data_IF_100786115571
#
_entry.id   IF_100786115571
#
_cell.length_a   1.000
_cell.length_b   1.000
_cell.length_c   1.000
_cell.angle_alpha   90.00
_cell.angle_beta   90.00
_cell.angle_gamma   90.00
#
_symmetry.space_group_name_H-M   'P 1'
#
loop_
_entity.id
_entity.type
_entity.pdbx_description
1 polymer ?
#
# COMPACT_ATOMS: atom_id res chain seq x y z
N UNK A 1 -8.33 13.08 16.25
CA UNK A 1 -7.99 13.14 14.75
C UNK A 1 -8.42 12.86 14.16
N UNK A 2 -10.27 13.39 13.52
CA UNK A 2 -10.57 12.63 12.52
C UNK A 2 -10.56 12.81 11.22
N UNK A 3 -9.08 11.67 10.92
CA UNK A 3 -8.58 11.71 9.45
C UNK A 3 -9.77 11.08 8.65
N UNK A 4 -10.81 10.80 9.04
CA UNK A 4 -11.96 10.39 8.00
C UNK A 4 -12.43 11.80 7.28
N UNK A 5 -12.25 12.76 7.64
CA UNK A 5 -13.13 14.17 7.26
C UNK A 5 -12.42 14.55 6.75
N UNK A 6 -10.83 14.12 6.31
CA UNK A 6 -10.13 15.47 5.37
C UNK A 6 -10.49 14.69 3.90
N UNK A 7 -10.49 16.11 2.93
CA UNK A 7 -10.62 16.12 1.90
C UNK A 7 -10.01 15.32 0.85
N UNK A 8 -8.66 15.10 1.06
CA UNK A 8 -7.84 14.47 0.52
C UNK A 8 -7.88 13.05 0.47
N UNK A 9 -8.83 12.63 1.24
CA UNK A 9 -8.57 10.82 1.52
C UNK A 9 -9.59 10.17 0.21
N UNK A 10 -8.79 9.50 -0.42
CA UNK A 10 -9.44 9.07 -1.30
C UNK A 10 -9.64 7.91 -1.16
N UNK A 11 -9.16 6.77 -0.70
CA UNK A 11 -9.85 5.49 0.41
C UNK A 11 -9.23 5.99 1.26
N UNK A 12 -10.49 5.08 1.94
CA UNK A 12 -10.51 4.19 3.17
C UNK A 12 -10.81 2.81 3.81
N UNK A 13 -10.30 1.70 4.19
CA UNK A 13 -10.74 0.50 3.90
C UNK A 13 -10.60 0.38 5.77
N UNK A 14 -11.61 0.46 6.50
CA UNK A 14 -11.13 0.19 8.07
C UNK A 14 -11.71 -1.94 7.71
N UNK A 15 -10.77 -2.46 7.22
CA UNK A 15 -11.44 -3.90 6.67
C UNK A 15 -11.52 -4.82 8.11
N UNK A 16 -11.70 -4.40 9.05
CA UNK A 16 -11.53 -4.80 10.52
C UNK A 16 -13.44 -4.83 10.55
N UNK A 17 -14.16 -3.89 10.08
CA UNK A 17 -14.98 -3.31 10.16
C UNK A 17 -16.15 -4.23 8.85
N UNK A 18 -15.53 -3.70 7.43
CA UNK A 18 -15.88 -4.06 6.18
C UNK A 18 -16.07 -5.33 5.52
N UNK A 19 -17.45 -6.40 6.63
CA UNK A 19 -17.87 -7.53 6.46
C UNK A 19 -18.58 -7.69 4.85
N UNK A 20 -18.93 -9.31 4.25
CA UNK A 20 -19.05 -9.71 3.16
C UNK A 20 -17.98 -9.77 1.93
N UNK A 21 -18.94 -9.86 0.39
CA UNK A 21 -17.79 -10.04 -0.69
C UNK A 21 -17.36 -9.01 -1.31
N UNK A 22 -18.35 -7.56 -1.18
CA UNK A 22 -17.84 -6.17 -1.61
C UNK A 22 -18.57 -5.40 -0.34
N UNK A 23 -17.71 -4.27 -0.42
CA UNK A 23 -18.60 -3.19 0.56
C UNK A 23 -17.74 -1.64 -0.19
N UNK A 24 -18.42 -0.69 0.62
CA UNK A 24 -17.74 0.54 -0.06
C UNK A 24 -16.74 0.88 0.93
N UNK A 25 -15.91 1.93 0.56
CA UNK A 25 -14.96 2.38 1.39
C UNK A 25 -15.33 3.61 1.96
N UNK A 26 -14.79 3.97 3.37
CA UNK A 26 -15.24 4.56 4.50
C UNK A 26 -14.50 6.09 4.14
N UNK A 27 -14.81 6.84 2.74
CA UNK A 27 -14.29 8.06 2.68
C UNK A 27 -15.74 8.55 1.52
N UNK A 28 -14.96 10.02 1.86
CA UNK A 28 -16.21 10.37 0.53
C UNK A 28 -16.24 10.28 -0.72
N UNK A 29 -15.86 9.17 -1.56
CA UNK A 29 -15.73 9.09 -2.85
C UNK A 29 -16.55 7.62 -2.75
N UNK A 30 -16.41 6.92 -1.88
CA UNK A 30 -17.44 5.45 -1.61
C UNK A 30 -17.08 4.40 -3.01
N UNK A 31 -15.76 4.43 -2.86
CA UNK A 31 -15.00 3.47 -4.11
C UNK A 31 -15.97 1.94 -3.32
N UNK A 32 -16.51 1.05 -4.86
CA UNK A 32 -16.88 -0.14 -3.90
C UNK A 32 -15.98 -1.10 -4.40
N UNK A 33 -15.21 -1.57 -3.10
CA UNK A 33 -13.92 -2.99 -2.83
C UNK A 33 -14.85 -4.05 -3.27
N UNK A 34 -14.51 -4.55 -3.65
CA UNK A 34 -14.23 -6.45 -4.39
C UNK A 34 -14.05 -7.16 -3.69
N UNK A 35 -14.16 -8.20 -2.87
CA UNK A 35 -13.21 -9.28 -1.96
C UNK A 35 -13.02 -10.52 -2.91
N UNK A 36 -11.93 -11.47 -3.11
CA UNK A 36 -11.49 -12.69 -3.79
C UNK A 36 -11.16 -13.57 -2.66
N UNK A 37 -11.95 -14.22 -2.05
CA UNK A 37 -11.30 -15.27 -1.19
C UNK A 37 -11.40 -15.29 0.42
N UNK A 38 -10.49 -13.63 0.27
CA UNK A 38 -10.14 -13.80 1.63
C UNK A 38 -11.38 -13.00 2.75
N UNK A 39 -10.64 -13.62 3.66
CA UNK A 39 -11.98 -14.00 4.78
C UNK A 39 -11.89 -12.75 5.91
N UNK A 40 -13.30 -12.58 5.90
CA UNK A 40 -13.31 -11.54 7.07
C UNK A 40 -12.76 -12.11 8.46
N UNK A 41 -12.79 -11.14 9.73
CA UNK A 41 -12.02 -11.47 10.77
C UNK A 41 -12.09 -9.95 11.58
N UNK A 42 -12.57 -10.18 13.05
CA UNK A 42 -12.54 -9.24 13.89
C UNK A 42 -11.26 -8.28 13.73
N UNK A 43 -10.05 -8.83 13.40
CA UNK A 43 -8.45 -8.51 13.26
C UNK A 43 -8.23 -7.96 11.58
N UNK A 44 -9.59 -8.12 10.72
CA UNK A 44 -9.22 -7.31 8.84
C UNK A 44 -9.60 -8.79 8.43
N UNK A 45 -8.95 -8.16 6.85
CA UNK A 45 -9.30 -9.63 6.40
C UNK A 45 -7.91 -10.72 5.72
N UNK A 46 -8.17 -11.28 6.25
CA UNK A 46 -7.59 -12.75 6.52
C UNK A 46 -7.51 -13.40 5.00
N UNK A 47 -5.81 -13.10 4.15
CA UNK A 47 -5.59 -13.63 3.08
C UNK A 47 -4.71 -15.15 3.17
N UNK A 48 -4.85 -16.12 2.18
CA UNK A 48 -4.32 -17.58 2.47
C UNK A 48 -3.09 -17.82 2.45
N UNK A 49 -2.69 -17.03 1.09
CA UNK A 49 -1.18 -17.16 0.70
C UNK A 49 -1.65 -17.73 -0.69
N UNK A 50 -2.31 -17.51 -1.17
CA UNK A 50 -2.66 -18.06 -2.77
C UNK A 50 -3.06 -17.09 -3.56
N UNK A 51 -4.24 -16.88 -3.44
CA UNK A 51 -5.02 -16.12 -4.59
C UNK A 51 -5.90 -14.96 -4.17
N UNK A 52 -5.94 -15.17 -2.55
CA UNK A 52 -6.66 -14.18 -2.10
C UNK A 52 -6.24 -12.69 -2.52
N UNK A 53 -7.75 -11.68 -2.67
CA UNK A 53 -7.50 -10.15 -3.09
C UNK A 53 -8.16 -9.32 -2.89
N UNK A 54 -8.64 -8.01 -2.63
CA UNK A 54 -9.39 -7.08 -2.77
C UNK A 54 -8.91 -5.96 -4.01
N UNK A 55 -10.28 -6.13 -4.53
CA UNK A 55 -9.70 -5.27 -5.68
C UNK A 55 -11.07 -4.15 -5.93
N UNK A 56 -9.90 -2.96 -6.44
CA UNK A 56 -10.88 -1.67 -6.44
C UNK A 56 -10.80 -1.36 -7.63
N UNK A 57 -11.87 -0.42 -8.16
CA UNK A 57 -11.83 0.07 -9.12
C UNK A 57 -10.75 0.97 -9.61
N UNK A 58 -10.56 1.27 -10.99
CA UNK A 58 -9.93 2.77 -11.16
C UNK A 58 -10.44 3.32 -10.23
N UNK A 59 -8.85 4.10 -9.84
CA UNK A 59 -8.73 5.35 -8.66
C UNK A 59 -7.95 6.56 -9.57
N UNK A 60 -8.70 7.22 -10.04
CA UNK A 60 -8.23 8.69 -10.79
C UNK A 60 -7.35 9.54 -10.15
N UNK A 61 -7.51 8.93 -8.72
CA UNK A 61 -6.29 10.41 -8.01
C UNK A 61 -5.30 9.68 -7.94
N UNK A 62 -4.75 8.64 -8.42
CA UNK A 62 -3.08 7.81 -8.99
C UNK A 62 -2.64 8.08 -10.00
N UNK A 63 -3.74 7.97 -10.91
CA UNK A 63 -3.81 8.47 -12.37
C UNK A 63 -2.52 9.98 -12.73
N UNK A 64 -1.14 9.51 -13.35
CA UNK A 64 -0.37 10.91 -13.21
C UNK A 64 -0.28 12.36 -11.91
N UNK A 65 -0.92 11.08 -10.96
CA UNK A 65 -0.76 11.80 -9.53
C UNK A 65 0.89 12.25 -9.66
N UNK A 66 1.19 13.86 -9.11
CA UNK A 66 2.78 14.10 -8.56
C UNK A 66 2.69 13.61 -7.12
N UNK A 67 1.74 13.58 -6.43
CA UNK A 67 1.53 13.11 -5.15
C UNK A 67 0.82 12.62 -4.49
N UNK A 68 1.11 11.41 -3.90
CA UNK A 68 -0.03 10.16 -2.92
C UNK A 68 0.49 9.95 -1.79
N UNK A 69 0.10 9.43 -0.89
CA UNK A 69 0.19 8.92 0.18
C UNK A 69 -0.32 7.26 0.46
N UNK A 70 0.18 6.08 0.58
CA UNK A 70 -0.47 4.91 0.72
C UNK A 70 -0.07 4.13 2.07
N UNK A 71 -1.17 3.84 2.90
CA UNK A 71 -0.90 3.78 4.15
C UNK A 71 -1.86 2.48 4.69
N UNK A 72 -1.08 1.42 4.93
CA UNK A 72 -2.42 0.07 5.62
C UNK A 72 -1.59 -0.88 6.82
N UNK A 73 -2.27 -1.43 7.73
CA UNK A 73 -1.43 -2.25 8.73
C UNK A 73 -1.19 -3.70 8.12
N UNK A 74 -0.58 -4.54 8.52
CA UNK A 74 -0.18 -5.55 8.01
C UNK A 74 -0.27 -6.32 8.83
N UNK A 75 -0.51 -7.87 8.80
CA UNK A 75 0.14 -9.16 9.96
C UNK A 75 0.51 -10.17 9.22
N UNK A 76 1.41 -10.55 8.64
CA UNK A 76 1.72 -12.04 8.28
C UNK A 76 1.94 -13.58 8.71
N UNK A 77 1.49 -14.32 8.69
CA UNK A 77 1.37 -15.48 9.41
C UNK A 77 2.37 -16.32 8.70
N UNK A 78 2.87 -15.94 7.33
CA UNK A 78 4.23 -16.41 6.65
C UNK A 78 4.80 -15.13 6.21
N UNK A 79 6.21 -14.95 6.08
CA UNK A 79 7.29 -13.86 5.49
C UNK A 79 7.46 -14.58 4.20
N UNK A 80 6.63 -14.21 3.42
CA UNK A 80 6.50 -15.15 2.14
C UNK A 80 7.92 -14.50 0.79
N UNK A 81 8.25 -15.64 0.27
CA UNK A 81 9.61 -15.11 -0.64
C UNK A 81 9.03 -14.33 -1.41
N UNK A 82 7.61 -14.06 -2.04
CA UNK A 82 7.18 -12.94 -3.05
C UNK A 82 5.75 -12.73 -2.63
N UNK A 83 5.43 -11.47 -2.04
CA UNK A 83 3.84 -11.27 -1.86
C UNK A 83 4.21 -9.44 -2.74
N UNK A 84 2.66 -9.34 -3.07
CA UNK A 84 2.51 -7.78 -2.73
C UNK A 84 1.79 -7.25 -2.44
N UNK A 85 1.76 -6.60 -1.22
CA UNK A 85 0.89 -5.97 0.23
C UNK A 85 0.01 -5.03 -0.68
N UNK A 86 0.67 -4.64 -1.68
CA UNK A 86 -0.67 -3.99 -2.65
C UNK A 86 -0.17 -3.16 -3.76
N UNK A 87 -1.37 -3.15 -5.08
CA UNK A 87 -0.42 -1.62 -6.21
C UNK A 87 -1.86 -1.73 -7.03
N UNK A 88 -0.67 -0.59 -8.27
CA UNK A 88 -2.02 -0.88 -9.16
C UNK A 88 -0.81 -0.68 -10.40
N UNK A 89 -0.99 -1.18 -11.35
CA UNK A 89 0.14 -1.21 -12.41
C UNK A 89 -0.98 -1.53 -13.55
N UNK A 90 -0.49 -0.67 -15.20
CA UNK A 90 -0.94 -1.28 -16.44
C UNK A 90 0.47 -2.01 -16.78
N UNK A 91 2.08 -2.00 -16.63
CA UNK A 91 2.52 -3.00 -17.09
C UNK A 91 4.21 -3.04 -16.10
N UNK A 92 5.14 -3.68 -16.28
CA UNK A 92 6.28 -3.88 -15.89
C UNK A 92 7.27 -2.19 -15.28
N UNK A 93 6.63 -1.14 -16.55
CA UNK A 93 7.54 0.55 -16.01
C UNK A 93 6.49 1.38 -15.96
N UNK A 94 5.17 0.93 -15.85
CA UNK A 94 4.52 1.80 -15.14
C UNK A 94 3.21 1.45 -14.03
N UNK A 95 4.27 1.20 -12.98
CA UNK A 95 3.07 1.13 -11.98
C UNK A 95 3.35 1.57 -10.75
N UNK A 96 2.71 1.40 -9.62
CA UNK A 96 2.83 1.79 -8.13
C UNK A 96 2.40 0.71 -6.75
N UNK A 97 3.47 0.07 -7.22
CA UNK A 97 3.18 -1.03 -5.90
C UNK A 97 4.62 -1.53 -4.89
N UNK A 98 4.11 -2.57 -3.78
CA UNK A 98 4.75 -2.70 -2.43
C UNK A 98 4.98 -4.13 -2.96
N UNK A 99 6.30 -4.59 -2.91
CA UNK A 99 6.53 -6.13 -2.68
C UNK A 99 7.57 -6.99 -1.89
N UNK A 100 6.99 -7.85 -1.07
CA UNK A 100 8.22 -8.31 -0.17
C UNK A 100 9.25 -9.45 -1.29
N UNK A 101 10.44 -9.70 -1.13
CA UNK A 101 11.19 -10.40 -1.74
C UNK A 101 12.02 -11.69 -1.70
N UNK A 102 12.19 -12.41 -2.31
CA UNK A 102 13.09 -13.88 -1.70
C UNK A 102 14.26 -13.06 -0.99
N UNK A 103 14.89 -12.06 -1.50
CA UNK A 103 16.30 -11.42 -1.23
C UNK A 103 16.15 -10.34 0.52
N UNK A 104 15.33 -10.64 1.20
CA UNK A 104 14.67 -9.65 2.31
C UNK A 104 14.66 -8.19 1.74
N UNK A 105 14.37 -8.05 0.77
CA UNK A 105 14.29 -6.65 0.54
C UNK A 105 12.78 -6.34 0.21
N UNK A 106 12.28 -5.27 0.67
CA UNK A 106 11.09 -4.51 0.18
C UNK A 106 11.18 -3.47 -1.04
N UNK A 107 11.18 -4.11 -1.95
CA UNK A 107 10.56 -2.93 -3.54
C UNK A 107 9.34 -2.19 -3.41
N UNK A 108 9.71 -1.07 -3.65
CA UNK A 108 9.06 0.06 -3.64
C UNK A 108 8.78 0.61 -4.60
N UNK A 109 7.51 0.11 -6.12
CA UNK A 109 7.86 0.54 -7.13
C UNK A 109 7.04 1.87 -7.73
N UNK A 110 7.53 2.38 -8.43
CA UNK A 110 6.95 3.84 -8.54
C UNK A 110 7.72 4.43 -9.81
N UNK A 111 7.19 3.22 -10.80
CA UNK A 111 7.22 3.34 -12.02
C UNK A 111 6.92 4.37 -13.44
N UNK A 112 7.05 5.20 -13.99
CA UNK A 112 6.51 6.52 -15.03
C UNK A 112 7.79 6.20 -15.98
N UNK A 113 8.22 5.35 -16.49
CA UNK A 113 9.37 5.43 -17.72
C UNK A 113 9.32 4.34 -18.50
N UNK A 114 10.40 4.53 -19.50
CA UNK A 114 10.48 3.34 -20.37
C UNK A 114 11.59 2.25 -19.39
N UNK A 115 11.58 2.12 -18.45
CA UNK A 115 12.56 1.45 -17.87
C UNK A 115 12.12 1.12 -16.03
N UNK A 116 11.98 -0.08 -16.25
CA UNK A 116 12.01 -0.74 -13.86
C UNK A 116 12.60 0.16 -13.47
N UNK A 117 11.41 1.18 -12.80
CA UNK A 117 12.19 2.04 -11.46
C UNK A 117 11.63 1.60 -10.24
N UNK A 118 12.87 1.49 -9.40
CA UNK A 118 12.32 1.27 -8.12
C UNK A 118 13.40 1.79 -6.67
N UNK A 119 13.03 1.35 -5.98
CA UNK A 119 13.28 1.28 -4.34
C UNK A 119 13.55 0.20 -3.92
N UNK A 120 14.73 0.12 -2.86
CA UNK A 120 14.81 -1.07 -1.77
C UNK A 120 14.93 -0.78 -0.37
N UNK A 121 14.41 -1.29 0.40
CA UNK A 121 15.32 -1.41 1.52
C UNK A 121 15.05 -2.74 2.38
N UNK A 122 16.40 -3.44 3.51
CA UNK A 122 15.89 -4.20 3.72
C UNK A 122 14.79 -4.63 5.20
N UNK A 123 13.93 -5.55 4.93
CA UNK A 123 13.11 -5.59 6.45
C UNK A 123 13.23 -6.44 6.74
N UNK A 124 14.42 -7.57 6.93
CA UNK A 124 14.81 -8.21 7.82
C UNK A 124 14.92 -7.85 9.75
N UNK A 125 14.25 -8.82 10.22
CA UNK A 125 14.06 -8.09 11.67
C UNK A 125 13.24 -7.32 11.86
N UNK A 126 12.83 -6.49 10.62
CA UNK A 126 11.47 -5.18 11.18
C UNK A 126 10.16 -5.92 10.43
N UNK A 127 9.94 -6.81 10.01
CA UNK A 127 9.06 -7.57 9.53
C UNK A 127 9.05 -8.80 10.35
N UNK A 128 7.95 -9.08 10.65
CA UNK A 128 8.08 -10.08 11.71
C UNK A 128 6.94 -11.37 11.71
N UNK A 129 6.75 -12.14 11.48
CA UNK A 129 5.77 -13.36 11.13
C UNK A 129 4.99 -12.90 12.62
N UNK A 130 3.50 -13.06 12.36
CA UNK A 130 2.51 -12.82 13.19
C UNK A 130 2.63 -11.74 14.41
N UNK A 131 3.36 -10.73 13.57
CA UNK A 131 3.36 -9.17 13.94
C UNK A 131 2.40 -8.29 13.32
N UNK A 132 2.24 -7.21 13.84
CA UNK A 132 1.50 -5.97 13.28
C UNK A 132 2.55 -5.42 12.77
N UNK A 133 2.45 -5.11 11.52
CA UNK A 133 3.32 -3.80 11.24
C UNK A 133 2.51 -2.63 10.30
N UNK A 134 2.60 -1.36 10.45
CA UNK A 134 2.11 -0.29 9.55
C UNK A 134 2.75 0.32 8.69
N UNK A 135 2.46 0.08 7.33
CA UNK A 135 3.73 0.54 6.36
C UNK A 135 2.96 1.56 5.83
N UNK A 136 4.00 2.75 5.54
CA UNK A 136 3.43 4.09 5.09
C UNK A 136 4.45 4.64 3.65
N UNK A 137 4.18 4.60 2.69
CA UNK A 137 4.64 5.15 1.41
C UNK A 137 4.22 6.56 1.04
N UNK A 138 4.66 7.85 1.20
CA UNK A 138 4.84 9.51 1.23
C UNK A 138 5.86 9.27 -0.08
N UNK A 139 4.73 9.70 -0.92
CA UNK A 139 5.21 10.27 -2.55
C UNK A 139 4.98 11.77 -2.81
N UNK A 140 5.99 12.10 -3.18
CA UNK A 140 6.24 13.66 -4.09
C UNK A 140 7.31 13.83 -4.81
N UNK A 141 6.43 14.08 -5.79
CA UNK A 141 6.56 14.14 -7.38
C UNK A 141 7.91 15.55 -7.88
N UNK A 142 7.97 15.92 -6.56
CA UNK A 142 8.43 17.33 -6.88
C UNK A 142 9.60 17.77 -5.44
N UNK A 143 9.96 16.63 -5.12
CA UNK A 143 11.41 16.09 -4.34
C UNK A 143 12.48 16.35 -5.20
N UNK A 144 13.24 17.04 -4.59
CA UNK A 144 14.63 17.26 -5.27
C UNK A 144 15.51 16.15 -5.69
N UNK A 145 15.62 15.33 -4.85
CA UNK A 145 16.10 13.79 -5.25
C UNK A 145 15.18 12.78 -4.71
N UNK A 146 15.67 11.03 -5.49
CA UNK A 146 14.76 10.42 -4.86
C UNK A 146 14.42 10.35 -3.58
N UNK A 147 15.53 10.34 -2.70
CA UNK A 147 14.88 9.94 -1.42
C UNK A 147 13.89 11.46 -0.37
N UNK A 148 13.87 12.55 -1.31
CA UNK A 148 12.88 13.36 -0.90
C UNK A 148 11.34 12.74 -1.83
N UNK A 149 11.58 12.50 -2.91
CA UNK A 149 10.09 12.12 -3.95
C UNK A 149 9.70 10.75 -2.97
N UNK A 150 10.60 9.86 -2.98
CA UNK A 150 9.68 8.41 -1.86
C UNK A 150 10.03 8.03 -0.37
N UNK A 151 9.44 8.64 0.40
CA UNK A 151 9.78 7.87 1.82
C UNK A 151 9.30 7.04 2.13
N UNK A 152 9.85 6.39 3.03
CA UNK A 152 9.10 4.62 3.23
C UNK A 152 9.37 4.69 5.10
N UNK A 153 8.13 4.36 5.20
CA UNK A 153 8.44 4.36 7.32
C UNK A 153 7.69 2.92 7.31
N UNK A 154 8.46 1.92 8.33
CA UNK A 154 7.85 0.48 8.66
C UNK A 154 7.39 1.15 10.07
N UNK A 155 6.34 1.20 10.76
CA UNK A 155 5.97 1.47 12.13
C UNK A 155 6.30 3.21 12.76
N UNK A 156 6.38 4.07 11.56
CA UNK A 156 6.56 5.48 11.69
C UNK A 156 8.33 5.66 11.62
N UNK A 157 9.20 4.15 11.93
CA UNK A 157 10.30 4.34 12.06
C UNK A 157 10.97 4.66 9.93
N UNK A 158 11.13 5.02 10.19
CA UNK A 158 12.08 5.73 8.46
C UNK A 158 12.70 5.04 7.75
N UNK A 159 12.65 4.63 6.33
CA UNK A 159 13.87 3.32 5.99
C UNK A 159 14.46 4.03 4.68
N UNK A 160 16.02 3.37 5.46
CA UNK A 160 16.70 4.28 4.22
C UNK A 160 16.74 3.35 2.74
N UNK A 161 16.20 4.12 1.42
CA UNK A 161 16.29 3.16 0.26
C UNK A 161 17.45 3.51 -0.28
N UNK A 162 17.57 2.59 -0.99
CA UNK A 162 18.00 2.39 -2.35
C UNK A 162 17.58 2.61 -3.62
N UNK A 163 17.84 2.99 -4.71
CA UNK A 163 17.14 3.34 -5.97
C UNK A 163 17.98 2.57 -7.33
N UNK A 164 17.10 2.17 -8.13
CA UNK A 164 17.08 2.16 -9.28
C UNK A 164 16.51 2.44 -10.32
N UNK A 165 16.96 3.29 -10.93
CA UNK A 165 16.35 4.40 -11.96
C UNK A 165 16.20 5.57 -11.02
N UNK A 166 15.76 6.65 -12.02
CA UNK A 166 15.23 7.88 -11.32
C UNK A 166 13.52 8.03 -10.93
N UNK A 167 13.31 8.31 -9.42
CA UNK A 167 11.78 8.45 -9.01
C UNK A 167 11.46 9.60 -9.96
N UNK A 168 10.58 9.04 -10.83
CA UNK A 168 9.94 9.63 -11.71
C UNK A 168 8.87 10.82 -10.66
N UNK A 169 8.63 11.97 -11.63
CA UNK A 169 7.97 13.94 -10.72
C UNK A 169 6.56 13.19 -10.85
N UNK A 170 5.81 11.91 -11.70
CA UNK A 170 4.25 11.72 -11.25
C UNK A 170 4.38 10.21 -11.21
N UNK A 171 3.75 9.49 -10.81
CA UNK A 171 2.45 8.25 -10.82
C UNK A 171 2.50 7.93 -12.30
N UNK A 172 2.78 6.83 -12.84
CA UNK A 172 2.40 6.67 -14.16
C UNK A 172 0.61 7.06 -14.36
N UNK A 173 0.09 7.28 -15.34
CA UNK A 173 -0.71 6.79 -15.86
C UNK A 173 -1.58 5.28 -16.45
N UNK A 174 -2.01 4.84 -15.02
CA UNK A 174 -2.85 3.51 -15.09
C UNK A 174 -4.70 3.84 -14.76
N UNK A 175 -4.51 4.43 -15.67
CA UNK A 175 -6.22 4.75 -16.31
C UNK A 175 -6.69 3.29 -16.98
N UNK A 176 -7.89 3.41 -16.32
CA UNK A 176 -8.72 1.85 -16.42
C UNK A 176 -7.88 0.68 -15.49
N UNK A 177 -6.98 0.64 -14.88
CA UNK A 177 -6.60 -0.09 -14.33
C UNK A 177 -7.29 -0.57 -12.42
N UNK A 178 -7.83 -1.70 -12.42
CA UNK A 178 -7.86 -1.26 -10.64
C UNK A 178 -6.51 -1.41 -9.63
N UNK A 179 -6.88 -1.42 -8.76
CA UNK A 179 -5.96 -0.83 -7.53
C UNK A 179 -6.01 -2.58 -6.62
N UNK A 180 -5.16 -2.90 -6.55
CA UNK A 180 -5.01 -4.13 -5.65
C UNK A 180 -4.81 -4.44 -4.28
N UNK A 181 -4.67 -5.32 -3.41
CA UNK A 181 -4.28 -5.26 -1.78
C UNK A 181 -4.18 -6.72 -2.01
N UNK A 182 -3.05 -7.06 -1.08
CA UNK A 182 -2.82 -8.49 -0.49
C UNK A 182 -2.34 -9.68 -1.98
N UNK A 183 -2.18 -9.06 -3.43
CA UNK A 183 -2.14 -10.09 -4.57
C UNK A 183 -1.52 -9.14 -5.18
N UNK A 184 -0.84 -9.55 -6.28
CA UNK A 184 -0.30 -9.35 -7.88
C UNK A 184 -1.71 -9.37 -8.55
N UNK A 185 -1.62 -9.24 -9.86
CA UNK A 185 -2.15 -9.58 -11.23
C UNK A 185 -2.15 -11.35 -11.80
N UNK A 186 -1.03 -11.71 -10.86
CA UNK A 186 -0.81 -13.21 -11.44
C UNK A 186 -1.30 -13.75 -9.86
N UNK A 187 -1.64 -15.28 -10.15
CA UNK A 187 -2.21 -16.31 -8.91
C UNK A 187 -0.86 -16.43 -7.61
N UNK A 188 0.19 -15.65 -7.71
CA UNK A 188 1.13 -16.63 -7.07
C UNK A 188 2.18 -15.85 -6.18
N UNK A 189 1.81 -14.47 -5.88
CA UNK A 189 2.45 -13.41 -5.34
C UNK A 189 1.67 -12.47 -4.21
N UNK A 190 1.18 -13.80 -3.48
CA UNK A 190 -0.11 -13.17 -2.44
C UNK A 190 0.83 -12.97 -1.58
N UNK A 191 -0.45 -12.51 -0.48
CA UNK A 191 -0.02 -12.44 1.25
C UNK A 191 -0.29 -13.32 1.96
N UNK A 192 -0.21 -14.21 2.75
CA UNK A 192 0.04 -15.01 3.80
C UNK A 192 -0.77 -14.30 4.90
N UNK A 193 -1.80 -14.01 5.66
CA UNK A 193 -2.16 -13.32 7.14
C UNK A 193 -2.67 -12.51 7.04
N UNK A 194 -3.08 -11.01 7.47
CA UNK A 194 -3.99 -10.25 7.98
C UNK A 194 -3.65 -8.73 7.45
N UNK A 195 -4.66 -8.09 6.70
CA UNK A 195 -4.38 -6.45 6.05
C UNK A 195 -5.77 -6.21 7.07
N UNK A 196 -5.75 -4.97 7.60
CA UNK A 196 -6.44 -3.90 8.08
C UNK A 196 -6.21 -2.77 8.07
N UNK A 197 -6.51 -1.92 8.23
CA UNK A 197 -7.12 -0.22 8.10
C UNK A 197 -5.70 0.26 7.29
N UNK A 198 -6.53 0.18 5.86
CA UNK A 198 -6.02 0.81 4.94
C UNK A 198 -6.32 2.11 4.29
N UNK A 199 -5.51 2.89 4.01
CA UNK A 199 -5.46 4.83 3.39
C UNK A 199 -5.05 4.84 2.08
N UNK A 200 -5.21 5.65 1.40
CA UNK A 200 -4.92 6.32 0.23
C UNK A 200 -5.02 7.61 0.33
N UNK A 201 -4.30 8.28 0.05
CA UNK A 201 -4.53 10.02 0.08
C UNK A 201 -4.26 10.59 -1.56
N UNK A 202 -4.73 11.34 -1.82
CA UNK A 202 -4.45 12.19 -3.42
C UNK A 202 -3.24 13.15 -3.19
N UNK A 203 -2.50 13.16 -1.82
CA UNK A 203 -1.39 13.87 -1.38
C UNK A 203 -0.20 13.25 -1.17
N UNK A 204 0.93 14.27 -0.37
CA UNK A 204 1.93 14.16 0.44
C UNK A 204 1.58 13.77 1.59
N UNK A 205 1.21 13.40 2.53
CA UNK A 205 0.99 13.52 4.13
C UNK A 205 2.65 14.07 4.15
N UNK A 206 2.43 15.29 5.37
CA UNK A 206 3.66 15.25 6.52
C UNK A 206 3.76 14.11 7.19
N UNK A 207 5.08 13.95 7.89
CA UNK A 207 5.09 12.88 9.22
C UNK A 207 4.48 12.86 10.00
N UNK A 208 3.79 14.27 10.37
CA UNK A 208 2.98 14.31 11.62
C UNK A 208 1.77 13.96 11.28
N UNK A 209 1.01 14.04 10.01
CA UNK A 209 -0.24 13.49 9.59
C UNK A 209 0.33 11.88 9.58
N UNK A 210 0.83 11.50 9.33
CA UNK A 210 0.65 9.79 9.04
C UNK A 210 1.30 9.27 10.35
N UNK A 211 1.62 10.05 10.82
CA UNK A 211 2.31 9.86 12.37
C UNK A 211 0.15 9.78 13.06
N UNK A 212 -0.07 10.93 13.17
CA UNK A 212 -1.07 10.72 13.92
C UNK A 212 -2.32 9.71 13.16
N UNK A 213 -2.27 9.19 12.09
CA UNK A 213 -2.96 8.43 11.92
C UNK A 213 -2.63 6.80 12.07
N UNK A 214 -1.19 6.60 12.59
CA UNK A 214 -0.50 5.43 13.15
C UNK A 214 -1.18 5.59 14.04
N UNK A 215 -0.72 6.44 15.52
CA UNK A 215 -1.45 6.68 16.61
C UNK A 215 -2.71 6.30 16.89
N UNK A 216 -3.85 6.79 15.75
CA UNK A 216 -5.25 6.54 16.30
C UNK A 216 -5.81 5.34 15.65
N UNK A 217 -4.80 4.71 15.16
CA UNK A 217 -5.46 2.93 14.30
C UNK A 217 -4.83 2.10 14.73
N UNK A 218 -3.29 2.43 15.88
CA UNK A 218 -2.53 1.40 16.77
C UNK A 218 -2.88 0.65 17.89
N UNK A 219 -4.48 1.10 18.65
CA UNK A 219 -4.77 1.10 19.44
C UNK A 219 -5.17 -0.53 19.13
N UNK A 220 -5.61 -1.07 17.94
CA UNK A 220 -6.31 -2.30 17.27
C UNK A 220 -5.21 -3.36 16.87
N UNK A 221 -4.05 -2.94 17.36
CA UNK A 221 -2.79 -3.92 16.18
C UNK A 221 -1.32 -3.97 17.26
N UNK A 222 -1.59 -4.36 18.51
CA UNK A 222 -0.72 -5.02 19.58
C UNK A 222 0.35 -6.39 18.97
#
# INVERSE_FOLDING_TARGET
MNFVCDPDLALYLPLHELDGGSFKSRDSHGYLATVSGALWTPGGRYFDGNDDVITIADMPQLNNAANASILGWFNLTTIPDDCYLFGKRLDSNHNTAVQLYTDNLCYVYIGNSGSLTYSTFNYSGKIVKDKWFFFALLYDGNGVSNADKARVYLNMEPQTLSFSGAVPATLADTTGQSFRIGNRYTLVSAIAGLAADFLIYGRTLTLGEAAAIYLATKWRYR
#
